data_IF_813666825395
#
_entry.id   IF_813666825395
#
_cell.length_a   1.000
_cell.length_b   1.000
_cell.length_c   1.000
_cell.angle_alpha   90.00
_cell.angle_beta   90.00
_cell.angle_gamma   90.00
#
_symmetry.space_group_name_H-M   'P 1'
#
loop_
_entity.id
_entity.type
_entity.pdbx_description
1 polymer ?
#
# COMPACT_ATOMS: atom_id res chain seq x y z
N UNK A 1 -4.66 12.05 -9.66
CA UNK A 1 -4.76 13.72 -9.69
C UNK A 1 -3.44 13.41 -8.64
N UNK A 2 -2.73 15.00 -9.12
CA UNK A 2 -1.40 15.09 -8.19
C UNK A 2 -1.84 16.24 -7.61
N UNK A 3 -1.31 16.88 -6.66
CA UNK A 3 -1.57 18.33 -6.28
C UNK A 3 0.50 18.39 -5.66
N UNK A 4 0.95 19.43 -6.59
CA UNK A 4 2.16 19.07 -6.34
C UNK A 4 2.92 20.25 -5.30
N UNK A 5 3.19 19.32 -3.90
CA UNK A 5 3.48 20.03 -3.06
C UNK A 5 5.07 20.41 -3.02
N UNK A 6 6.07 19.43 -3.58
CA UNK A 6 7.48 19.79 -3.89
C UNK A 6 7.71 18.55 -5.42
N UNK A 7 8.43 19.13 -5.89
CA UNK A 7 8.84 18.19 -7.21
C UNK A 7 9.62 16.66 -6.50
N UNK A 8 8.77 15.59 -6.02
CA UNK A 8 9.35 14.83 -5.27
C UNK A 8 9.88 13.98 -6.58
N UNK A 9 10.94 13.18 -6.80
CA UNK A 9 11.00 12.52 -7.72
C UNK A 9 10.32 10.96 -7.58
N UNK A 10 10.60 10.59 -6.41
CA UNK A 10 9.45 9.49 -6.10
C UNK A 10 8.52 9.24 -6.21
N UNK A 11 7.33 10.40 -6.34
CA UNK A 11 5.97 10.90 -6.82
C UNK A 11 6.04 10.34 -8.39
N UNK A 12 6.93 11.63 -8.99
CA UNK A 12 7.09 11.21 -10.29
C UNK A 12 7.56 9.92 -11.12
N UNK A 13 8.31 9.23 -10.28
CA UNK A 13 8.58 7.94 -11.00
C UNK A 13 7.33 6.87 -10.84
N UNK A 14 6.76 6.81 -9.54
CA UNK A 14 5.30 6.75 -9.54
C UNK A 14 4.03 6.83 -10.44
N UNK A 15 4.08 8.40 -11.20
CA UNK A 15 3.23 8.14 -11.44
C UNK A 15 3.19 8.06 -13.12
N UNK A 16 4.72 8.08 -13.64
CA UNK A 16 5.12 7.11 -14.83
C UNK A 16 4.73 5.96 -14.51
N UNK A 17 5.06 5.23 -14.05
CA UNK A 17 4.16 3.66 -13.80
C UNK A 17 3.46 3.48 -13.73
N UNK A 18 2.38 4.18 -13.10
CA UNK A 18 1.29 4.24 -13.51
C UNK A 18 0.35 4.40 -15.07
N UNK A 19 1.17 5.65 -15.31
CA UNK A 19 0.80 6.19 -16.71
C UNK A 19 1.14 5.01 -17.79
N UNK A 20 2.34 4.26 -17.48
CA UNK A 20 2.63 3.40 -18.54
C UNK A 20 1.68 1.76 -18.02
N UNK A 21 1.76 1.87 -17.16
CA UNK A 21 0.63 0.48 -16.73
C UNK A 21 -0.90 0.84 -17.28
N UNK A 22 -1.40 1.80 -17.36
CA UNK A 22 -2.79 2.08 -17.48
C UNK A 22 -2.73 2.06 -19.47
N UNK A 23 -1.53 2.86 -19.78
CA UNK A 23 -1.88 2.59 -20.89
C UNK A 23 -1.51 1.13 -21.79
N UNK A 24 -0.64 0.38 -21.45
CA UNK A 24 -0.80 -0.92 -21.51
C UNK A 24 -2.06 -1.97 -21.45
N UNK A 25 -2.81 -0.99 -20.77
CA UNK A 25 -4.00 -2.05 -20.01
C UNK A 25 -5.26 -1.46 -21.03
N UNK A 26 -4.94 -0.49 -21.91
CA UNK A 26 -5.80 0.31 -22.91
C UNK A 26 -7.15 1.24 -21.94
N UNK A 27 -6.32 1.70 -20.60
CA UNK A 27 -6.81 2.32 -19.46
C UNK A 27 -6.62 3.90 -19.32
N UNK A 28 -7.66 4.57 -20.36
CA UNK A 28 -7.57 5.84 -20.17
C UNK A 28 -7.55 6.37 -18.97
N UNK A 29 -6.02 7.57 -19.27
CA UNK A 29 -5.48 8.07 -17.44
C UNK A 29 -5.84 9.68 -17.86
N UNK A 30 -6.47 10.49 -17.07
CA UNK A 30 -6.38 12.03 -17.15
C UNK A 30 -5.71 12.61 -15.53
N UNK A 31 -4.64 12.94 -16.08
CA UNK A 31 -3.83 13.94 -15.17
C UNK A 31 -4.39 14.93 -14.74
N UNK A 32 -4.95 15.34 -13.42
CA UNK A 32 -5.32 16.80 -12.89
C UNK A 32 -4.07 16.79 -12.23
N UNK A 33 -3.35 18.22 -12.16
CA UNK A 33 -2.69 18.63 -11.15
C UNK A 33 -2.63 20.08 -10.54
N UNK A 34 -2.83 19.97 -9.64
CA UNK A 34 -2.93 21.40 -8.85
C UNK A 34 -1.61 22.27 -8.57
N UNK A 35 -1.73 23.30 -8.67
CA UNK A 35 -0.53 24.29 -7.69
C UNK A 35 -0.26 23.58 -6.44
N UNK A 36 0.80 23.58 -5.83
CA UNK A 36 1.38 23.70 -4.19
C UNK A 36 0.97 24.21 -3.26
N UNK A 37 0.33 26.02 -3.92
CA UNK A 37 -0.41 26.67 -3.11
C UNK A 37 -1.89 26.28 -3.17
N UNK A 38 -2.43 25.53 -3.90
CA UNK A 38 -4.06 25.76 -4.18
C UNK A 38 -4.39 25.60 -2.83
N UNK A 39 -5.85 26.30 -2.69
CA UNK A 39 -6.78 26.03 -1.69
C UNK A 39 -7.43 24.47 -1.53
N UNK A 40 -7.63 24.82 0.08
CA UNK A 40 -9.05 23.22 -0.08
C UNK A 40 -9.95 23.25 -1.17
N UNK A 41 -10.81 24.35 -1.39
CA UNK A 41 -11.74 24.34 -2.20
C UNK A 41 -11.48 24.37 -3.22
N UNK A 42 -10.02 24.33 -4.08
CA UNK A 42 -10.27 23.97 -5.36
C UNK A 42 -9.87 22.88 -5.43
N UNK A 43 -9.09 22.16 -4.58
CA UNK A 43 -9.16 20.45 -4.53
C UNK A 43 -10.48 19.40 -4.44
N UNK A 44 -11.08 20.12 -3.06
CA UNK A 44 -12.81 20.06 -2.76
C UNK A 44 -13.58 20.15 -4.53
N UNK A 45 -13.40 21.07 -4.61
CA UNK A 45 -14.11 21.67 -6.35
C UNK A 45 -13.89 20.15 -7.14
N UNK A 46 -12.38 19.94 -7.46
CA UNK A 46 -12.24 18.89 -8.51
C UNK A 46 -12.36 17.95 -8.33
N UNK A 47 -12.51 16.94 -6.66
CA UNK A 47 -12.56 15.65 -6.60
C UNK A 47 -14.47 15.87 -6.81
N UNK A 48 -15.06 16.81 -6.25
CA UNK A 48 -16.38 16.43 -6.56
C UNK A 48 -17.04 16.65 -8.10
N UNK A 49 -16.31 17.64 -8.71
CA UNK A 49 -16.40 17.05 -10.53
C UNK A 49 -16.05 15.75 -10.96
N UNK A 50 -14.75 15.13 -10.48
CA UNK A 50 -14.66 13.76 -10.78
C UNK A 50 -15.46 12.67 -10.24
N UNK A 51 -16.13 12.58 -8.84
CA UNK A 51 -17.25 11.96 -8.62
C UNK A 51 -18.42 11.88 -9.12
N UNK A 52 -18.89 13.05 -10.05
CA UNK A 52 -19.72 13.18 -10.52
C UNK A 52 -19.78 12.58 -12.18
N UNK A 53 -18.72 12.51 -12.75
CA UNK A 53 -18.39 12.00 -13.91
C UNK A 53 -18.27 10.65 -13.95
N UNK A 54 -19.50 10.24 -15.06
CA UNK A 54 -19.71 8.68 -14.92
C UNK A 54 -18.26 7.82 -15.64
N UNK A 55 -17.52 8.91 -16.38
CA UNK A 55 -16.76 8.62 -17.14
C UNK A 55 -15.38 7.93 -16.34
N UNK A 56 -15.42 8.90 -15.31
CA UNK A 56 -14.40 8.39 -14.43
C UNK A 56 -14.33 7.13 -13.44
N UNK A 57 -14.05 6.05 -13.58
CA UNK A 57 -13.70 4.61 -13.00
C UNK A 57 -13.11 4.62 -11.57
N UNK A 58 -12.14 6.20 -11.59
CA UNK A 58 -10.99 5.58 -10.12
C UNK A 58 -10.60 7.07 -10.23
N UNK A 59 -10.44 7.35 -9.01
CA UNK A 59 -9.93 8.67 -8.53
C UNK A 59 -8.24 8.23 -7.11
N UNK A 60 -7.22 8.53 -8.55
CA UNK A 60 -6.22 8.43 -7.16
C UNK A 60 -5.47 10.06 -6.60
N UNK A 61 -5.28 10.17 -5.31
CA UNK A 61 -4.79 11.55 -5.16
C UNK A 61 -2.99 11.05 -4.54
N UNK A 62 -2.85 11.40 -4.93
CA UNK A 62 -0.81 11.72 -4.74
C UNK A 62 -0.74 12.12 -2.80
N UNK A 63 -0.12 11.63 -2.09
CA UNK A 63 0.64 12.12 -0.86
C UNK A 63 1.88 12.29 -0.90
N UNK A 64 2.57 12.89 0.57
CA UNK A 64 1.60 13.92 0.94
C UNK A 64 0.72 15.04 0.20
N UNK A 65 0.09 15.75 0.62
CA UNK A 65 -0.71 16.54 0.76
C UNK A 65 -0.05 17.93 1.43
N UNK A 66 -0.32 19.46 0.53
CA UNK A 66 0.20 20.33 1.39
C UNK A 66 -0.50 20.56 2.36
N UNK A 67 0.87 21.08 3.06
CA UNK A 67 -0.12 21.68 4.86
C UNK A 67 -1.40 22.37 5.29
N UNK A 68 -1.50 22.96 4.01
CA UNK A 68 -2.62 23.97 3.87
C UNK A 68 -4.15 23.02 3.73
N UNK A 69 -4.18 21.68 3.50
CA UNK A 69 -4.72 21.07 3.31
C UNK A 69 -5.33 19.95 4.28
N UNK A 70 -6.55 19.86 4.65
CA UNK A 70 -7.02 19.04 5.53
C UNK A 70 -7.09 17.43 4.97
N UNK A 71 -6.03 16.77 5.07
CA UNK A 71 -5.94 15.50 4.66
C UNK A 71 -7.42 14.74 4.44
N UNK A 72 -7.87 14.70 6.08
CA UNK A 72 -9.08 13.59 6.14
C UNK A 72 -10.36 14.17 6.22
N UNK A 73 -10.40 15.61 5.83
CA UNK A 73 -11.10 16.16 4.83
C UNK A 73 -11.63 15.17 3.39
N UNK A 74 -10.29 15.54 2.65
CA UNK A 74 -10.36 15.30 1.23
C UNK A 74 -10.27 13.44 1.40
N UNK A 75 -9.70 12.88 2.02
CA UNK A 75 -9.98 11.13 2.20
C UNK A 75 -11.18 10.70 2.28
N UNK A 76 -12.09 11.55 3.17
CA UNK A 76 -13.32 11.49 3.06
C UNK A 76 -14.70 11.68 1.63
N UNK A 77 -14.09 12.46 0.80
CA UNK A 77 -14.61 13.06 0.38
C UNK A 77 -14.85 11.90 -1.22
N UNK A 78 -13.63 11.57 -1.21
CA UNK A 78 -13.55 10.33 -2.83
C UNK A 78 -15.15 9.70 -2.46
N UNK A 79 -15.68 9.25 -3.60
CA UNK A 79 -16.89 8.80 -3.69
C UNK A 79 -16.21 7.27 -3.64
N UNK A 80 -16.77 6.24 -2.32
CA UNK A 80 -16.17 4.97 -2.25
C UNK A 80 -15.79 3.72 -3.49
N UNK A 81 -16.79 4.20 -4.34
CA UNK A 81 -16.89 3.44 -5.70
C UNK A 81 -15.67 4.01 -6.98
N UNK A 82 -15.18 4.87 -6.48
CA UNK A 82 -13.83 5.50 -6.92
C UNK A 82 -12.46 5.85 -6.45
N UNK A 83 -12.51 5.16 -4.78
CA UNK A 83 -11.67 5.36 -4.00
C UNK A 83 -10.67 4.04 -4.33
N UNK A 84 -9.19 4.43 -5.59
CA UNK A 84 -8.86 3.14 -5.82
C UNK A 84 -7.49 2.83 -5.06
N UNK A 85 -7.87 3.62 -4.34
CA UNK A 85 -6.47 3.20 -2.93
C UNK A 85 -6.87 3.38 -1.45
N UNK A 86 -8.27 3.22 -1.51
CA UNK A 86 -9.27 2.68 -0.47
C UNK A 86 -8.49 3.66 0.77
N UNK A 87 -8.34 5.22 0.57
CA UNK A 87 -8.25 6.15 1.87
C UNK A 87 -9.19 6.01 2.48
N UNK A 88 -10.83 5.95 1.90
CA UNK A 88 -11.95 7.00 2.74
C UNK A 88 -12.42 5.92 3.76
N UNK A 89 -12.92 6.61 4.81
CA UNK A 89 -13.14 5.88 6.15
C UNK A 89 -14.22 4.29 5.92
N UNK A 90 -15.34 4.85 4.74
CA UNK A 90 -16.10 3.86 4.38
C UNK A 90 -15.43 2.45 3.52
N UNK A 91 -14.78 2.81 3.06
CA UNK A 91 -13.67 1.61 2.53
C UNK A 91 -13.16 0.91 3.58
N UNK A 92 -12.18 1.73 4.77
CA UNK A 92 -11.68 1.51 5.58
C UNK A 92 -12.59 0.31 6.81
N UNK A 93 -13.49 0.90 6.71
CA UNK A 93 -14.51 0.48 8.08
C UNK A 93 -15.07 -1.06 6.72
N UNK A 94 -15.33 -1.46 5.80
CA UNK A 94 -15.58 -2.51 5.09
C UNK A 94 -14.54 -3.30 5.26
N UNK A 95 -12.90 -3.16 5.31
CA UNK A 95 -11.89 -4.29 5.80
C UNK A 95 -12.11 -4.70 7.04
N UNK A 96 -12.48 -3.47 8.13
CA UNK A 96 -12.53 -4.01 9.17
C UNK A 96 -13.90 -5.44 9.88
N UNK A 97 -14.81 -4.76 9.07
CA UNK A 97 -16.32 -5.56 9.00
C UNK A 97 -16.09 -6.88 8.11
N UNK A 98 -15.03 -7.08 6.84
CA UNK A 98 -14.63 -8.15 6.51
C UNK A 98 -15.68 -8.41 5.12
N UNK A 99 -16.14 -7.03 4.75
CA UNK A 99 -17.25 -7.03 3.62
C UNK A 99 -16.32 -7.39 1.95
N UNK A 100 -17.43 -8.06 1.13
CA UNK A 100 -16.62 -8.50 0.01
C UNK A 100 -16.73 -7.68 -1.20
N UNK A 101 -17.25 -6.67 -1.20
CA UNK A 101 -17.02 -6.05 -2.35
C UNK A 101 -16.51 -4.30 -1.54
N UNK A 102 -15.24 -4.32 -1.84
CA UNK A 102 -13.97 -3.40 -1.35
C UNK A 102 -13.12 -2.78 -2.02
N UNK A 103 -12.65 -1.47 -2.14
CA UNK A 103 -11.43 -1.38 -2.75
C UNK A 103 -10.47 -1.75 -1.16
N UNK A 104 -9.39 -2.64 -1.85
CA UNK A 104 -8.49 -2.80 -0.54
C UNK A 104 -7.43 -1.68 -1.49
N UNK A 105 -6.44 -1.22 -0.24
CA UNK A 105 -5.24 -0.36 -0.22
C UNK A 105 -4.30 -1.01 -0.95
N UNK A 106 -3.44 -0.26 -1.92
CA UNK A 106 -2.86 -1.08 -2.71
C UNK A 106 -1.54 -2.06 -2.11
N UNK A 107 -1.04 -1.11 -1.25
CA UNK A 107 0.50 -1.74 -0.87
C UNK A 107 0.08 -3.01 0.10
N UNK A 108 -1.19 -2.68 1.36
CA UNK A 108 -1.22 -4.19 1.92
C UNK A 108 -1.63 -5.49 0.87
N UNK A 109 -2.69 -5.34 -0.19
CA UNK A 109 -3.06 -5.74 -1.21
C UNK A 109 -2.13 -6.95 -1.71
N UNK A 110 -0.62 -5.74 -2.42
CA UNK A 110 0.29 -6.56 -2.84
C UNK A 110 0.70 -7.30 -1.93
N UNK A 111 1.35 -7.16 -0.60
CA UNK A 111 1.62 -8.24 0.54
C UNK A 111 0.81 -9.54 0.31
N UNK A 112 -0.55 -9.36 0.37
CA UNK A 112 -1.55 -10.51 0.49
C UNK A 112 -0.90 -11.29 -0.66
N UNK A 113 -1.29 -10.26 -1.87
CA UNK A 113 -1.33 -11.42 -3.77
C UNK A 113 0.29 -11.93 -3.27
N UNK A 114 1.50 -11.56 -3.02
CA UNK A 114 2.57 -11.98 -2.98
C UNK A 114 2.72 -13.18 -2.02
N UNK A 115 2.16 -13.37 -0.84
CA UNK A 115 2.02 -14.18 -0.10
C UNK A 115 1.01 -15.67 -0.78
N UNK A 116 -0.12 -14.80 -1.25
CA UNK A 116 -0.89 -16.07 -2.04
C UNK A 116 0.03 -16.80 -3.57
N UNK A 117 0.31 -15.97 -4.43
CA UNK A 117 1.51 -16.41 -5.36
C UNK A 117 2.71 -17.28 -5.05
N UNK A 118 3.13 -17.13 -3.90
CA UNK A 118 4.30 -17.84 -3.50
C UNK A 118 3.63 -19.40 -2.71
N UNK A 119 2.78 -19.46 -2.90
CA UNK A 119 1.37 -20.25 -2.11
C UNK A 119 1.87 -19.94 -0.45
N UNK A 120 2.24 -19.28 0.30
CA UNK A 120 2.31 -19.04 1.85
C UNK A 120 1.29 -19.43 2.44
N UNK A 121 1.00 -19.68 3.54
CA UNK A 121 0.05 -19.95 4.05
C UNK A 121 -0.20 -18.98 5.15
N UNK A 122 -1.74 -18.15 5.08
CA UNK A 122 -1.74 -17.41 6.02
C UNK A 122 -2.39 -18.08 7.34
N UNK A 123 -3.11 -18.64 7.25
CA UNK A 123 -4.41 -19.00 7.92
C UNK A 123 -3.48 -20.15 9.30
N UNK A 124 -3.76 -18.93 10.57
CA UNK A 124 -3.10 -20.43 11.89
C UNK A 124 -1.50 -19.38 11.79
N UNK A 125 -1.08 -18.93 10.95
CA UNK A 125 0.70 -18.39 11.04
C UNK A 125 0.49 -16.83 12.34
N UNK A 126 1.48 -16.80 12.93
CA UNK A 126 1.72 -16.16 13.28
C UNK A 126 2.16 -14.63 12.75
N UNK A 127 2.04 -13.72 12.68
CA UNK A 127 2.14 -12.47 11.39
C UNK A 127 2.54 -11.92 11.91
N UNK A 128 3.92 -10.84 12.18
CA UNK A 128 4.25 -9.51 12.88
C UNK A 128 3.89 -8.46 11.83
N UNK A 129 3.40 -7.62 11.69
CA UNK A 129 3.73 -5.83 11.15
C UNK A 129 4.28 -4.91 11.83
N UNK A 130 5.17 -4.63 11.18
CA UNK A 130 5.86 -3.76 11.61
C UNK A 130 5.89 -1.99 11.25
N UNK A 131 4.82 -1.79 11.08
CA UNK A 131 3.99 -0.33 10.88
C UNK A 131 2.14 -0.56 11.54
N UNK A 132 2.40 0.51 11.42
CA UNK A 132 0.77 1.28 12.42
C UNK A 132 0.04 2.77 11.30
N UNK A 133 0.54 2.72 10.29
CA UNK A 133 0.28 4.17 9.64
C UNK A 133 -1.56 3.31 8.95
N UNK A 134 -1.76 4.66 8.66
CA UNK A 134 -3.67 4.05 8.24
C UNK A 134 -3.52 3.70 6.55
N UNK A 135 -2.59 4.12 5.84
CA UNK A 135 -2.17 3.23 4.56
C UNK A 135 -1.73 1.94 4.41
N UNK A 136 -1.21 1.38 5.25
CA UNK A 136 -0.58 -0.18 5.08
C UNK A 136 -0.79 -0.70 6.83
N UNK A 137 -0.15 -0.35 7.87
CA UNK A 137 -0.06 -1.17 8.76
C UNK A 137 -1.38 -1.77 9.57
N UNK A 138 -2.18 -0.80 9.78
CA UNK A 138 -3.17 -1.05 10.33
C UNK A 138 -4.30 -1.67 9.28
N UNK A 139 -4.32 -1.45 8.03
CA UNK A 139 -5.28 -2.36 6.77
C UNK A 139 -5.08 -3.65 6.76
N UNK A 140 -3.48 -3.71 6.60
CA UNK A 140 -2.75 -5.04 6.17
C UNK A 140 -2.97 -5.99 7.79
N UNK A 141 -3.13 -5.28 9.07
CA UNK A 141 -3.58 -6.15 10.13
C UNK A 141 -4.69 -6.67 9.87
N UNK A 142 -6.10 -5.67 9.77
CA UNK A 142 -7.28 -6.58 9.46
C UNK A 142 -7.19 -7.47 8.21
N UNK A 143 -6.44 -7.23 7.12
CA UNK A 143 -6.85 -8.09 6.03
C UNK A 143 -6.32 -9.46 6.40
N UNK A 144 -5.61 -9.29 7.16
CA UNK A 144 -4.42 -10.49 7.47
C UNK A 144 -5.47 -11.42 8.76
N UNK A 145 -5.88 -10.42 9.70
CA UNK A 145 -7.00 -10.95 10.65
C UNK A 145 -7.94 -11.96 9.61
N UNK A 146 -8.91 -11.20 8.72
CA UNK A 146 -9.63 -11.61 7.47
C UNK A 146 -9.16 -12.93 7.01
N UNK A 147 -7.95 -13.51 6.75
CA UNK A 147 -7.62 -14.79 6.56
C UNK A 147 -6.83 -15.51 7.54
N UNK A 148 -7.21 -15.54 8.42
CA UNK A 148 -7.04 -16.03 9.93
C UNK A 148 -6.00 -16.41 10.16
N UNK A 149 -5.00 -15.18 10.18
CA UNK A 149 -4.14 -15.05 10.78
C UNK A 149 -4.05 -14.57 11.95
N UNK A 150 -2.77 -14.99 13.11
CA UNK A 150 -3.01 -14.35 14.24
C UNK A 150 -1.90 -13.19 14.05
N UNK A 151 -2.04 -11.60 14.28
CA UNK A 151 -1.71 -10.67 13.98
C UNK A 151 -0.77 -9.64 15.10
N UNK A 152 -0.03 -9.54 15.36
CA UNK A 152 0.82 -9.00 16.28
C UNK A 152 1.13 -7.46 15.58
N UNK A 153 0.63 -6.52 15.67
CA UNK A 153 0.82 -4.73 15.32
C UNK A 153 1.96 -4.44 16.07
N UNK A 154 3.52 -4.09 15.71
CA UNK A 154 4.40 -3.45 16.31
C UNK A 154 4.86 -2.46 15.72
N UNK A 155 5.14 -1.74 16.48
CA UNK A 155 5.55 0.06 16.07
C UNK A 155 7.14 0.69 17.27
N UNK A 156 7.42 2.27 16.90
CA UNK A 156 8.48 2.95 17.33
C UNK A 156 8.56 2.83 19.23
N UNK A 157 6.89 2.27 19.67
CA UNK A 157 6.77 1.95 20.75
C UNK A 157 6.96 0.30 21.60
N UNK A 158 7.10 -0.42 20.55
CA UNK A 158 7.03 -1.72 20.85
C UNK A 158 8.05 -1.82 21.61
N UNK A 159 8.16 -2.96 22.79
CA UNK A 159 9.63 -3.19 23.71
C UNK A 159 9.74 -4.56 22.96
N UNK A 160 11.10 -5.32 22.69
CA UNK A 160 11.22 -6.17 22.86
C UNK A 160 11.17 -6.99 21.27
N UNK A 161 10.84 -6.03 20.31
CA UNK A 161 10.92 -6.44 18.86
C UNK A 161 11.37 -7.21 18.72
N UNK A 162 12.54 -8.00 18.89
CA UNK A 162 13.06 -8.76 18.49
C UNK A 162 12.27 -10.12 18.83
N UNK A 163 12.52 -10.50 19.65
CA UNK A 163 11.89 -11.57 20.76
C UNK A 163 10.48 -12.03 19.81
N UNK A 164 9.69 -10.80 19.29
CA UNK A 164 8.51 -11.27 18.79
C UNK A 164 8.48 -11.22 17.26
N UNK A 165 9.38 -10.94 16.60
CA UNK A 165 9.55 -11.15 15.40
C UNK A 165 10.59 -12.27 15.25
N UNK A 166 11.45 -13.08 15.88
CA UNK A 166 11.91 -14.37 16.17
C UNK A 166 10.95 -15.17 16.18
N UNK A 167 9.69 -15.22 16.73
CA UNK A 167 8.73 -15.98 17.12
C UNK A 167 7.37 -15.69 16.17
N UNK A 168 7.59 -14.98 15.07
CA UNK A 168 6.53 -15.20 14.06
C UNK A 168 6.81 -15.88 12.72
N UNK A 169 6.37 -16.39 12.31
CA UNK A 169 5.80 -17.17 10.99
C UNK A 169 6.54 -15.90 9.83
N UNK A 170 5.70 -15.60 9.77
CA UNK A 170 5.72 -14.13 8.67
C UNK A 170 6.10 -12.62 9.58
N UNK A 171 7.21 -12.28 9.16
CA UNK A 171 7.61 -10.71 9.37
C UNK A 171 7.15 -9.78 8.39
N UNK A 172 6.06 -8.37 8.38
CA UNK A 172 6.43 -7.90 7.56
C UNK A 172 6.47 -5.91 7.84
N UNK A 173 7.52 -5.80 7.30
CA UNK A 173 8.42 -4.62 8.02
C UNK A 173 7.77 -3.53 6.79
N UNK A 174 7.35 -2.37 6.95
CA UNK A 174 7.28 -1.03 6.46
C UNK A 174 8.09 0.63 7.35
N UNK A 175 9.16 0.38 7.66
CA UNK A 175 9.93 1.45 8.47
C UNK A 175 10.60 2.14 7.42
N UNK A 176 10.61 3.66 8.23
CA UNK A 176 11.69 4.66 7.59
C UNK A 176 13.18 4.27 7.12
N UNK A 177 13.48 3.76 8.16
CA UNK A 177 14.73 3.34 8.17
C UNK A 177 15.34 2.18 7.36
N UNK A 178 16.09 2.49 6.48
CA UNK A 178 16.88 1.20 5.50
C UNK A 178 17.98 1.02 6.13
N UNK A 179 18.31 -0.81 5.88
CA UNK A 179 19.22 -1.44 6.37
C UNK A 179 18.90 -1.39 8.09
N UNK A 180 18.29 -1.85 8.37
CA UNK A 180 18.02 -1.48 9.93
C UNK A 180 17.64 -3.23 10.37
N UNK A 181 17.46 -4.05 10.12
CA UNK A 181 17.20 -4.93 10.38
C UNK A 181 18.34 -6.31 10.01
N UNK A 182 19.25 -6.62 10.73
CA UNK A 182 20.11 -7.35 10.77
C UNK A 182 19.63 -9.13 11.11
N UNK A 183 20.03 -10.36 11.12
CA UNK A 183 19.89 -11.57 12.03
C UNK A 183 19.08 -11.94 12.90
N UNK A 184 19.98 -10.81 13.96
CA UNK A 184 18.86 -10.85 14.98
C UNK A 184 17.74 -10.58 15.69
N UNK A 185 17.01 -10.31 14.46
CA UNK A 185 15.53 -10.20 14.22
C UNK A 185 14.65 -11.26 13.95
N UNK A 186 15.42 -12.35 13.35
CA UNK A 186 14.80 -13.61 12.60
C UNK A 186 15.14 -14.43 13.03
N UNK A 187 14.59 -16.02 12.81
CA UNK A 187 15.10 -17.23 12.70
C UNK A 187 15.14 -17.71 11.46
N UNK A 188 15.58 -18.38 11.37
CA UNK A 188 15.90 -19.57 10.01
C UNK A 188 14.62 -20.04 9.44
N UNK A 189 13.57 -19.89 9.91
CA UNK A 189 12.47 -20.19 9.45
C UNK A 189 11.58 -19.27 8.83
N UNK A 190 11.53 -17.79 9.41
CA UNK A 190 11.39 -16.70 8.97
C UNK A 190 10.94 -16.32 7.51
N UNK A 191 10.06 -16.05 7.02
CA UNK A 191 9.51 -15.38 5.78
C UNK A 191 9.44 -13.73 5.73
N UNK A 192 10.04 -13.03 5.31
CA UNK A 192 10.27 -11.40 5.13
C UNK A 192 9.64 -10.65 3.98
N UNK A 193 8.59 -9.85 4.32
CA UNK A 193 8.11 -8.86 3.29
C UNK A 193 8.29 -7.63 3.80
N UNK A 194 9.75 -7.17 3.13
CA UNK A 194 9.89 -5.79 2.93
C UNK A 194 9.12 -4.67 2.38
N UNK A 195 8.68 -3.87 2.95
CA UNK A 195 7.57 -2.87 2.05
C UNK A 195 8.42 -1.74 2.19
N UNK A 196 9.45 -1.57 2.97
CA UNK A 196 10.53 -0.33 3.08
C UNK A 196 10.87 -0.04 1.44
N UNK A 197 11.14 1.32 1.40
CA UNK A 197 11.91 1.80 0.45
C UNK A 197 12.44 2.91 0.69
N UNK A 198 13.66 3.02 0.55
CA UNK A 198 15.10 4.05 0.43
C UNK A 198 15.98 4.42 0.15
N UNK A 199 16.74 5.26 0.49
CA UNK A 199 18.19 5.42 -0.43
C UNK A 199 19.24 5.23 0.75
N UNK A 200 20.46 4.43 1.02
CA UNK A 200 21.22 4.10 1.77
C UNK A 200 22.45 4.91 1.38
N UNK A 201 23.08 5.02 2.21
CA UNK A 201 24.56 5.79 2.27
C UNK A 201 25.59 6.24 1.10
N UNK A 202 25.06 4.71 0.38
CA UNK A 202 25.65 4.58 -1.10
C UNK A 202 25.04 5.27 -2.57
N UNK A 203 23.29 6.23 -2.10
CA UNK A 203 22.91 6.38 -2.97
C UNK A 203 22.33 5.20 -3.57
N UNK A 204 21.99 4.43 -3.28
CA UNK A 204 21.23 3.06 -3.74
C UNK A 204 20.09 2.79 -3.36
N UNK A 205 19.01 2.54 -3.83
CA UNK A 205 17.15 2.05 -3.37
C UNK A 205 18.00 0.97 -2.69
N UNK A 206 17.34 0.69 -1.17
CA UNK A 206 17.36 -0.16 -0.26
C UNK A 206 16.22 -0.68 0.65
N UNK A 207 16.13 -1.74 1.47
CA UNK A 207 15.03 -1.81 1.86
C UNK A 207 15.05 -1.76 3.58
N UNK A 208 14.50 -2.01 4.43
CA UNK A 208 14.72 -1.97 5.61
C UNK A 208 15.43 -3.35 6.00
N UNK A 209 15.89 -4.47 5.74
CA UNK A 209 16.94 -5.49 5.82
C UNK A 209 17.84 -5.57 5.49
N UNK A 210 18.85 -5.51 6.67
CA UNK A 210 20.64 -6.03 5.85
C UNK A 210 20.90 -7.25 5.22
N UNK A 211 20.27 -7.20 3.60
CA UNK A 211 20.35 -8.68 3.10
C UNK A 211 21.49 -9.19 2.88
N UNK A 212 23.08 -8.61 3.32
CA UNK A 212 23.85 -9.29 3.25
C UNK A 212 24.19 -10.10 4.81
N UNK A 213 23.61 -10.12 5.53
CA UNK A 213 23.24 -10.62 6.60
C UNK A 213 22.15 -11.63 6.92
N UNK A 214 21.36 -11.75 5.96
CA UNK A 214 19.97 -12.53 6.42
C UNK A 214 19.60 -13.32 5.11
N UNK A 215 20.27 -13.19 3.80
CA UNK A 215 20.23 -13.84 3.16
C UNK A 215 20.37 -15.03 2.55
N UNK A 216 21.51 -15.70 3.34
CA UNK A 216 21.54 -17.12 3.81
C UNK A 216 21.21 -17.82 5.00
N UNK A 217 20.32 -16.59 5.81
CA UNK A 217 19.81 -17.40 7.33
C UNK A 217 18.42 -17.62 7.47
N UNK A 218 17.47 -16.69 6.60
CA UNK A 218 15.83 -17.08 6.58
C UNK A 218 15.58 -17.96 5.33
N UNK A 219 14.32 -18.27 5.61
CA UNK A 219 13.85 -19.40 4.89
C UNK A 219 13.80 -18.17 3.16
N UNK A 220 12.98 -16.60 3.62
CA UNK A 220 13.02 -16.62 2.60
C UNK A 220 12.76 -14.57 2.71
N UNK A 221 13.29 -14.02 1.66
CA UNK A 221 12.76 -12.55 1.47
C UNK A 221 12.43 -11.73 0.70
N UNK A 222 11.32 -10.51 0.30
CA UNK A 222 11.13 -9.90 -0.55
C UNK A 222 12.11 -8.77 -0.63
N UNK A 223 12.94 -8.75 -2.20
CA UNK A 223 14.10 -7.85 -2.62
C UNK A 223 13.73 -6.22 -2.72
N UNK A 224 14.47 -5.55 -2.23
CA UNK A 224 14.61 -4.11 -2.43
C UNK A 224 15.36 -3.53 -3.08
N UNK A 225 15.34 -2.99 -4.35
CA UNK A 225 14.09 -3.00 -5.66
C UNK A 225 13.65 -4.70 -5.87
N UNK A 226 12.38 -4.56 -6.43
CA UNK A 226 11.74 -5.19 -7.24
C UNK A 226 10.55 -6.58 -6.27
N UNK A 227 10.69 -5.56 -5.18
CA UNK A 227 9.74 -6.85 -4.04
C UNK A 227 8.72 -6.06 -4.45
N UNK A 228 7.32 -5.97 -3.27
CA UNK A 228 6.42 -5.34 -3.19
C UNK A 228 6.02 -4.10 -4.23
N UNK A 229 6.81 -2.66 -4.10
CA UNK A 229 6.89 -1.86 -5.02
C UNK A 229 6.77 -2.37 -6.63
N UNK A 230 6.75 -3.36 -7.07
CA UNK A 230 6.91 -3.92 -8.33
C UNK A 230 5.08 -4.67 -8.58
N UNK A 231 4.75 -4.71 -7.33
CA UNK A 231 3.23 -5.39 -7.33
C UNK A 231 1.96 -4.38 -7.40
N UNK A 232 2.67 -3.47 -6.40
CA UNK A 232 1.37 -2.21 -6.22
C UNK A 232 0.44 -2.10 -7.76
N UNK A 233 0.90 -1.30 -8.20
CA UNK A 233 0.55 -0.92 -9.28
C UNK A 233 -0.37 -1.78 -10.02
N UNK A 234 -0.34 -3.11 -10.10
CA UNK A 234 -1.01 -4.14 -10.92
C UNK A 234 -2.04 -4.85 -10.01
N UNK A 235 -1.86 -4.82 -9.10
CA UNK A 235 -2.91 -5.01 -7.92
C UNK A 235 -4.21 -3.91 -7.94
N UNK A 236 -3.86 -3.13 -7.66
CA UNK A 236 -4.77 -1.46 -7.79
C UNK A 236 -5.86 -1.51 -9.02
N UNK A 237 -4.74 -1.76 -10.53
CA UNK A 237 -5.42 -1.84 -11.85
C UNK A 237 -6.65 -2.97 -11.60
N UNK A 238 -5.93 -3.69 -11.48
CA UNK A 238 -6.60 -5.23 -11.19
C UNK A 238 -8.37 -5.00 -11.08
N UNK A 239 -7.81 -4.56 -9.33
CA UNK A 239 -9.24 -4.05 -8.84
C UNK A 239 -10.00 -3.35 -9.62
N UNK A 240 -9.49 -2.09 -10.33
CA UNK A 240 -10.15 -1.24 -10.96
C UNK A 240 -10.88 -2.46 -11.88
N UNK A 241 -10.29 -2.82 -13.17
CA UNK A 241 -10.79 -3.61 -14.10
C UNK A 241 -11.62 -4.66 -13.88
N UNK A 242 -11.79 -5.19 -12.28
CA UNK A 242 -12.43 -6.07 -11.72
C UNK A 242 -14.08 -5.61 -11.43
N UNK A 243 -13.80 -4.36 -10.42
CA UNK A 243 -14.80 -3.77 -10.38
C UNK A 243 -15.51 -3.31 -11.38
N UNK A 244 -14.95 -2.91 -12.83
CA UNK A 244 -15.94 -2.81 -13.53
C UNK A 244 -16.65 -4.24 -14.39
N UNK A 245 -15.77 -4.60 -14.62
CA UNK A 245 -16.53 -5.83 -15.22
C UNK A 245 -18.06 -6.31 -14.59
N UNK A 246 -18.14 -6.13 -12.99
CA UNK A 246 -18.87 -6.70 -12.26
C UNK A 246 -19.88 -5.86 -12.43
N UNK A 247 -20.09 -4.38 -12.74
CA UNK A 247 -21.22 -3.16 -12.78
C UNK A 247 -21.57 -3.79 -14.01
N UNK A 248 -20.96 -3.96 -14.96
CA UNK A 248 -21.53 -4.50 -16.43
C UNK A 248 -22.48 -5.44 -16.52
N UNK A 249 -21.62 -6.59 -15.83
CA UNK A 249 -22.82 -8.11 -15.48
C UNK A 249 -24.14 -7.89 -15.03
N UNK A 250 -23.86 -7.19 -14.46
CA UNK A 250 -25.21 -6.63 -13.15
C UNK A 250 -26.22 -5.61 -13.50
N UNK A 251 -25.95 -4.89 -14.58
CA UNK A 251 -26.68 -4.26 -15.62
C UNK A 251 -27.47 -4.86 -16.82
N UNK A 252 -27.41 -6.14 -16.94
CA UNK A 252 -28.40 -7.12 -17.46
C UNK A 252 -28.85 -8.06 -16.96
#
# INVERSE_FOLDING_TARGET
MRVISAENYDDISYEKNIIKSCNALGINIENKTLPSNCSQDDLIGLIRELNGDDEVGGILVFRPLPKQIDSGKIENLIAPYKDIDCMSGENLKRIFLNERENFYPATPLAVIEMLKYYNIEIAGKRVCVINRSKVLGRPLSMMLLNLDATVILCHSKTKNLEQITQNSDIVITAVPQVEFFGKEFFNENSIIIDVTIGVNESGKLAGALKEFEIQNFVNSYTPVPKGVGSVTVAVMLRQLIEKYKNQEINNF
#
